data_IF_134747259210
#
_entry.id   IF_134747259210
#
_cell.length_a   1.000
_cell.length_b   1.000
_cell.length_c   1.000
_cell.angle_alpha   90.00
_cell.angle_beta   90.00
_cell.angle_gamma   90.00
#
_symmetry.space_group_name_H-M   'P 1'
#
loop_
_entity.id
_entity.type
_entity.pdbx_description
1 polymer ?
#
# COMPACT_ATOMS: atom_id res chain seq x y z
N UNK A 1 5.62 -7.96 9.35
CA UNK A 1 5.36 -9.04 8.88
C UNK A 1 4.98 -10.10 9.22
N UNK A 2 6.43 -11.12 9.65
CA UNK A 2 6.33 -12.30 10.43
C UNK A 2 5.87 -12.67 12.06
N UNK A 3 6.15 -11.22 12.55
CA UNK A 3 5.43 -10.60 13.94
C UNK A 3 4.03 -10.49 13.92
N UNK A 4 3.27 -10.32 13.17
CA UNK A 4 2.05 -9.90 13.52
C UNK A 4 1.13 -11.51 12.92
N UNK A 5 1.97 -12.22 11.81
CA UNK A 5 1.57 -13.95 11.82
C UNK A 5 1.37 -14.50 13.13
N UNK A 6 2.52 -14.60 13.87
CA UNK A 6 3.08 -15.27 14.94
C UNK A 6 2.20 -14.66 16.01
N UNK A 7 1.53 -13.71 16.47
CA UNK A 7 0.55 -13.16 17.40
C UNK A 7 -0.53 -13.92 17.37
N UNK A 8 -1.36 -13.82 15.80
CA UNK A 8 -2.42 -14.41 15.41
C UNK A 8 -1.85 -15.93 15.71
N UNK A 9 -0.88 -17.21 15.47
CA UNK A 9 -0.91 -18.34 14.88
C UNK A 9 -0.92 -18.81 16.18
N UNK A 10 -0.82 -18.61 17.47
CA UNK A 10 -1.46 -19.01 18.99
C UNK A 10 -2.98 -19.34 18.84
N UNK A 11 -3.54 -18.76 18.13
CA UNK A 11 -5.25 -19.54 18.35
C UNK A 11 -5.66 -20.11 17.41
N UNK A 12 -6.20 -21.52 17.74
CA UNK A 12 -7.10 -22.00 17.16
C UNK A 12 -7.51 -22.14 15.56
N UNK A 13 -7.79 -22.74 14.78
CA UNK A 13 -8.34 -22.21 13.48
C UNK A 13 -9.31 -22.58 13.53
N UNK A 14 -10.16 -21.54 12.93
CA UNK A 14 -11.97 -22.29 12.70
C UNK A 14 -12.31 -21.43 11.37
N UNK A 15 -13.02 -22.38 11.09
CA UNK A 15 -13.59 -21.63 9.49
C UNK A 15 -14.72 -20.66 9.16
N UNK A 16 -15.32 -20.68 10.59
CA UNK A 16 -16.50 -19.27 10.77
C UNK A 16 -15.42 -18.20 11.56
N UNK A 17 -14.92 -17.31 10.47
CA UNK A 17 -14.48 -16.49 10.73
C UNK A 17 -14.65 -15.27 9.82
N UNK A 18 -13.99 -13.73 10.36
CA UNK A 18 -13.46 -12.82 9.54
C UNK A 18 -11.61 -12.79 9.42
N UNK A 19 -11.31 -12.54 8.33
CA UNK A 19 -10.09 -12.81 8.38
C UNK A 19 -9.60 -11.56 7.55
N UNK A 20 -8.85 -11.07 8.11
CA UNK A 20 -7.51 -9.66 7.21
C UNK A 20 -6.15 -10.36 6.84
N UNK A 21 -5.98 -9.55 5.39
CA UNK A 21 -4.73 -10.49 4.78
C UNK A 21 -3.73 -9.48 5.60
N UNK A 22 -2.56 -9.78 5.49
CA UNK A 22 -1.41 -9.47 5.93
C UNK A 22 -0.56 -9.03 5.11
N UNK A 23 -0.78 -7.27 4.87
CA UNK A 23 -0.41 -6.74 3.57
C UNK A 23 1.29 -6.59 3.32
N UNK A 24 1.45 -6.74 2.22
CA UNK A 24 2.76 -6.80 1.45
C UNK A 24 3.80 -5.04 1.77
N UNK A 25 2.43 -4.11 1.64
CA UNK A 25 2.90 -2.60 1.84
C UNK A 25 1.18 -1.78 2.31
N UNK A 26 1.63 -0.37 1.81
CA UNK A 26 0.57 -0.21 2.61
C UNK A 26 -1.11 0.14 1.82
N UNK A 27 -0.52 -0.02 0.40
CA UNK A 27 -1.73 -0.07 -0.59
C UNK A 27 -2.59 -1.57 -1.40
N UNK A 28 -2.04 -2.40 -0.17
CA UNK A 28 -2.92 -4.08 -0.42
C UNK A 28 -3.64 -4.21 0.51
N UNK A 29 -4.67 -4.23 0.50
CA UNK A 29 -5.53 -5.09 1.79
C UNK A 29 -6.66 -5.74 0.91
N UNK A 30 -7.08 -6.82 2.25
CA UNK A 30 -7.74 -7.65 1.49
C UNK A 30 -8.90 -8.11 3.12
N UNK A 31 -10.48 -8.17 2.88
CA UNK A 31 -11.36 -8.78 4.01
C UNK A 31 -11.58 -9.75 3.50
N UNK A 32 -11.21 -11.29 4.16
CA UNK A 32 -12.15 -12.29 3.98
C UNK A 32 -12.92 -13.23 4.51
N UNK A 33 -14.30 -13.49 4.45
CA UNK A 33 -15.22 -13.47 5.47
C UNK A 33 -15.70 -15.25 4.97
N UNK A 34 -15.34 -16.02 6.24
CA UNK A 34 -15.78 -17.58 5.85
C UNK A 34 -16.44 -18.36 6.41
N UNK A 35 -17.70 -18.99 6.13
CA UNK A 35 -19.18 -19.17 6.86
C UNK A 35 -19.32 -20.70 6.43
N UNK A 36 -19.00 -21.76 7.28
CA UNK A 36 -19.42 -23.47 7.04
C UNK A 36 -20.54 -23.25 6.55
N UNK A 37 -20.98 -24.18 5.69
CA UNK A 37 -22.68 -24.43 5.28
C UNK A 37 -22.97 -25.58 5.71
N UNK A 38 -22.11 -26.43 5.53
CA UNK A 38 -21.79 -27.80 5.90
C UNK A 38 -21.01 -28.63 6.46
N UNK A 39 -20.72 -29.80 6.51
CA UNK A 39 -19.82 -30.79 6.79
C UNK A 39 -18.31 -30.25 5.17
N UNK A 40 -19.16 -29.93 4.21
CA UNK A 40 -18.21 -29.61 2.98
C UNK A 40 -18.02 -28.97 2.19
N UNK A 41 -18.90 -27.43 2.64
CA UNK A 41 -19.16 -26.73 2.42
C UNK A 41 -18.92 -25.18 3.11
N UNK A 42 -18.09 -24.56 2.03
CA UNK A 42 -17.73 -23.13 2.98
C UNK A 42 -17.81 -21.98 2.07
N UNK A 43 -19.20 -21.33 2.45
CA UNK A 43 -19.31 -19.74 2.21
C UNK A 43 -17.95 -18.89 2.30
N UNK A 44 -17.91 -18.60 1.52
CA UNK A 44 -16.95 -17.46 1.01
C UNK A 44 -17.25 -15.90 0.52
N UNK A 45 -16.90 -14.70 1.06
CA UNK A 45 -16.74 -13.42 0.17
C UNK A 45 -15.95 -13.03 0.75
N UNK A 46 -14.92 -12.24 -0.36
CA UNK A 46 -13.59 -11.28 0.05
C UNK A 46 -13.50 -10.32 -1.17
N UNK A 47 -13.36 -9.21 -0.17
CA UNK A 47 -13.26 -8.06 -1.09
C UNK A 47 -11.60 -7.44 -0.45
N UNK A 48 -11.31 -6.94 -1.63
CA UNK A 48 -9.53 -7.05 -1.98
C UNK A 48 -9.43 -5.46 -2.39
N UNK A 49 -8.31 -5.28 -2.46
CA UNK A 49 -7.63 -3.81 -3.00
C UNK A 49 -6.19 -3.43 -2.98
N UNK A 50 -5.69 -2.64 -4.22
CA UNK A 50 -4.29 -2.58 -4.80
C UNK A 50 -4.64 -1.36 -4.91
N UNK A 51 -4.09 -0.43 -4.38
CA UNK A 51 -4.12 1.02 -5.03
C UNK A 51 -5.49 1.69 -4.65
N UNK A 52 -5.79 2.15 -5.85
CA UNK A 52 -7.17 2.54 -6.69
C UNK A 52 -7.83 1.48 -7.30
N UNK A 53 -7.50 0.14 -7.27
CA UNK A 53 -8.28 -0.59 -7.92
C UNK A 53 -8.50 -1.65 -6.78
N UNK A 54 -9.76 -1.89 -7.28
CA UNK A 54 -10.40 -3.20 -6.34
C UNK A 54 -10.93 -4.32 -6.58
N UNK A 55 -11.75 -5.53 -5.75
CA UNK A 55 -12.33 -6.71 -6.57
C UNK A 55 -12.99 -7.47 -5.34
N UNK A 56 -14.01 -7.88 -5.47
CA UNK A 56 -15.29 -8.79 -4.75
C UNK A 56 -15.26 -10.04 -5.52
N UNK A 57 -15.46 -11.25 -4.50
CA UNK A 57 -15.66 -12.24 -4.87
C UNK A 57 -16.46 -12.91 -4.00
N UNK A 58 -17.55 -13.50 -4.16
CA UNK A 58 -18.60 -14.30 -3.76
C UNK A 58 -18.49 -16.04 -3.83
N UNK A 59 -18.63 -16.47 -2.85
CA UNK A 59 -18.79 -18.20 -3.66
C UNK A 59 -18.63 -19.28 -2.69
N UNK A 60 -18.94 -19.92 -3.16
CA UNK A 60 -18.85 -21.39 -2.16
C UNK A 60 -17.23 -22.31 -2.74
N UNK A 61 -16.77 -22.33 -1.34
CA UNK A 61 -15.40 -23.52 -1.44
C UNK A 61 -15.83 -24.75 -0.82
N UNK A 62 -15.38 -26.32 -1.74
CA UNK A 62 -15.45 -27.44 -1.46
C UNK A 62 -14.27 -27.63 -0.43
N UNK A 63 -14.54 -27.63 0.95
CA UNK A 63 -13.69 -28.44 2.26
C UNK A 63 -13.74 -30.00 1.84
N UNK A 64 -12.33 -30.63 1.30
CA UNK A 64 -11.50 -32.21 1.31
C UNK A 64 -10.51 -31.82 2.12
N UNK A 65 -10.00 -32.91 2.87
CA UNK A 65 -8.81 -32.85 3.70
C UNK A 65 -8.29 -31.91 4.68
N UNK A 66 -9.18 -30.48 5.00
CA UNK A 66 -8.91 -29.68 5.61
C UNK A 66 -8.70 -28.84 4.76
N UNK A 67 -8.39 -28.82 3.67
CA UNK A 67 -8.66 -27.47 2.38
C UNK A 67 -9.81 -27.36 1.53
N UNK A 68 -10.08 -26.11 1.25
CA UNK A 68 -11.61 -25.40 0.87
C UNK A 68 -11.05 -24.79 -0.45
N UNK A 69 -11.98 -25.35 -1.29
CA UNK A 69 -11.31 -25.20 -2.91
C UNK A 69 -12.58 -24.32 -3.64
N UNK A 70 -12.25 -23.10 -3.68
CA UNK A 70 -13.36 -22.41 -4.55
C UNK A 70 -12.78 -22.44 -6.18
N UNK A 71 -13.76 -22.72 -7.34
CA UNK A 71 -13.24 -22.58 -8.48
C UNK A 71 -14.09 -22.49 -9.50
N UNK A 72 -14.13 -21.16 -10.46
CA UNK A 72 -14.88 -20.72 -11.49
C UNK A 72 -14.36 -20.55 -12.44
N UNK A 73 -14.76 -21.31 -13.92
CA UNK A 73 -13.83 -21.39 -15.05
C UNK A 73 -12.05 -21.00 -14.58
N UNK A 74 -11.26 -19.94 -15.22
CA UNK A 74 -10.03 -19.63 -15.18
C UNK A 74 -9.83 -19.86 -13.71
N UNK A 75 -10.28 -18.75 -12.87
CA UNK A 75 -10.42 -18.73 -11.44
C UNK A 75 -10.56 -19.98 -9.88
N UNK A 76 -9.39 -19.88 -9.53
CA UNK A 76 -9.32 -21.24 -8.81
C UNK A 76 -8.95 -20.51 -7.42
N UNK A 77 -9.14 -20.76 -6.12
CA UNK A 77 -8.69 -20.10 -5.06
C UNK A 77 -9.03 -21.28 -4.24
N UNK A 78 -7.78 -21.74 -3.51
CA UNK A 78 -7.39 -22.49 -2.56
C UNK A 78 -7.36 -22.15 -1.10
N UNK A 79 -8.34 -22.68 0.06
CA UNK A 79 -7.46 -21.94 1.02
C UNK A 79 -7.01 -23.20 2.36
N UNK A 80 -6.08 -23.22 2.50
CA UNK A 80 -5.13 -24.06 3.76
C UNK A 80 -4.88 -23.30 4.94
N UNK A 81 -6.05 -23.86 6.07
CA UNK A 81 -4.93 -23.69 7.08
C UNK A 81 -3.73 -23.87 7.30
N UNK A 82 -3.05 -23.09 8.56
CA UNK A 82 -1.47 -23.08 8.83
C UNK A 82 -1.25 -22.57 10.22
N UNK A 83 -1.40 -23.09 10.71
CA UNK A 83 -0.92 -22.85 12.79
C UNK A 83 -2.07 -22.13 13.09
N UNK A 84 -3.16 -21.70 12.58
CA UNK A 84 -4.17 -20.71 13.19
C UNK A 84 -4.49 -19.85 12.11
N UNK A 85 -3.52 -19.96 10.87
CA UNK A 85 -3.69 -18.35 9.95
C UNK A 85 -4.52 -19.22 8.78
N UNK A 86 -4.85 -18.40 7.73
CA UNK A 86 -5.34 -19.10 6.49
C UNK A 86 -4.85 -18.73 5.39
N UNK A 87 -4.19 -19.17 4.64
CA UNK A 87 -3.03 -19.06 3.94
C UNK A 87 -4.17 -19.60 2.33
N UNK A 88 -4.61 -18.57 1.40
CA UNK A 88 -5.14 -18.40 0.21
C UNK A 88 -3.91 -18.68 -1.01
N UNK A 89 -4.19 -19.57 -2.21
CA UNK A 89 -3.13 -19.44 -3.41
C UNK A 89 -4.45 -18.95 -4.02
N UNK A 90 -4.20 -18.42 -5.22
CA UNK A 90 -4.68 -18.31 -6.65
C UNK A 90 -4.04 -18.69 -7.53
N UNK A 91 -5.05 -19.13 -8.26
CA UNK A 91 -4.60 -19.76 -9.94
C UNK A 91 -6.32 -18.76 -10.57
N UNK A 92 -5.74 -18.44 -11.64
CA UNK A 92 -5.81 -17.03 -12.66
C UNK A 92 -5.74 -15.87 -12.77
N UNK A 93 -5.52 -15.05 -13.50
CA UNK A 93 -5.05 -13.98 -13.53
C UNK A 93 -5.83 -12.94 -12.31
N UNK A 94 -5.69 -11.69 -12.44
CA UNK A 94 -6.51 -10.70 -11.43
C UNK A 94 -8.18 -10.99 -12.05
N UNK A 95 -7.82 -10.34 -13.48
CA UNK A 95 -9.17 -10.22 -14.14
C UNK A 95 -9.89 -11.84 -14.04
N UNK A 96 -9.47 -13.11 -14.32
CA UNK A 96 -10.11 -14.09 -14.18
C UNK A 96 -10.78 -14.66 -12.99
N UNK A 97 -9.96 -13.80 -11.73
CA UNK A 97 -11.10 -14.14 -10.73
C UNK A 97 -11.89 -13.01 -10.29
N UNK A 98 -12.02 -11.58 -11.40
CA UNK A 98 -13.03 -10.68 -11.36
C UNK A 98 -12.77 -9.37 -10.70
N UNK A 99 -10.92 -9.42 -9.98
CA UNK A 99 -10.00 -8.62 -9.64
C UNK A 99 -10.11 -7.39 -10.31
N UNK A 100 -10.07 -6.16 -10.31
CA UNK A 100 -9.43 -4.82 -10.70
C UNK A 100 -7.66 -5.01 -11.08
N UNK A 101 -7.03 -4.60 -11.65
CA UNK A 101 -5.68 -5.00 -12.51
C UNK A 101 -4.72 -4.88 -10.81
N UNK A 102 -3.54 -5.78 -10.98
CA UNK A 102 -3.10 -6.26 -9.73
C UNK A 102 -3.94 -6.60 -8.54
N UNK A 103 -5.10 -7.08 -8.47
CA UNK A 103 -5.43 -7.22 -7.15
C UNK A 103 -5.78 -8.76 -7.38
N UNK A 104 -5.14 -9.06 -6.23
CA UNK A 104 -4.77 -10.93 -5.91
C UNK A 104 -5.29 -11.07 -4.84
N UNK A 105 -6.42 -12.39 -4.89
CA UNK A 105 -6.96 -12.33 -3.34
C UNK A 105 -5.86 -13.23 -2.73
N UNK A 106 -5.06 -13.84 -3.30
CA UNK A 106 -3.44 -14.67 -2.71
C UNK A 106 -2.87 -14.09 -1.60
N UNK A 107 -2.59 -14.63 -0.42
CA UNK A 107 -2.25 -14.38 0.84
C UNK A 107 -2.41 -15.03 2.27
N UNK A 108 -1.55 -14.50 2.96
CA UNK A 108 -1.45 -15.03 4.39
C UNK A 108 -2.16 -14.23 5.11
N UNK A 109 -3.73 -14.59 5.60
CA UNK A 109 -5.04 -13.74 6.60
C UNK A 109 -4.75 -14.56 7.95
N UNK A 110 -4.99 -13.12 8.70
CA UNK A 110 -5.44 -13.96 10.27
C UNK A 110 -6.90 -13.50 10.34
N UNK A 111 -7.03 -14.31 11.51
CA UNK A 111 -8.26 -14.18 11.99
C UNK A 111 -8.50 -12.73 12.88
N UNK A 112 -9.46 -11.49 12.09
CA UNK A 112 -9.29 -10.41 13.03
C UNK A 112 -10.73 -9.88 12.44
N UNK A 113 -12.05 -9.06 13.72
CA UNK A 113 -12.86 -8.70 13.20
C UNK A 113 -12.65 -6.71 12.81
N UNK A 114 -11.42 -6.55 13.16
CA UNK A 114 -10.74 -5.20 12.22
C UNK A 114 -9.74 -5.57 11.64
N UNK A 115 -9.82 -3.97 10.43
CA UNK A 115 -8.20 -4.27 10.14
C UNK A 115 -7.21 -3.97 10.30
N UNK A 116 -6.05 -5.35 10.07
CA UNK A 116 -5.09 -5.06 10.78
C UNK A 116 -4.44 -3.73 10.93
N UNK A 117 -3.58 -3.23 11.95
CA UNK A 117 -2.87 -1.84 11.83
C UNK A 117 -1.58 -2.50 12.36
N UNK A 118 -0.82 -1.61 11.12
CA UNK A 118 0.47 -1.98 10.40
C UNK A 118 1.29 -0.50 10.95
N UNK A 119 1.87 -0.58 11.74
CA UNK A 119 3.07 0.00 12.17
C UNK A 119 4.10 1.27 11.84
N UNK A 120 3.33 1.01 10.13
CA UNK A 120 4.61 1.19 9.23
C UNK A 120 5.06 2.68 9.41
N UNK A 121 6.38 3.52 9.08
CA UNK A 121 6.87 4.41 8.77
C UNK A 121 8.01 4.29 7.64
N UNK A 122 8.23 5.58 7.37
CA UNK A 122 8.91 6.31 5.93
C UNK A 122 10.36 5.11 6.39
N UNK A 123 11.02 4.73 6.72
CA UNK A 123 12.01 3.51 6.99
C UNK A 123 11.41 2.50 6.94
N UNK A 124 10.30 1.79 7.34
CA UNK A 124 9.62 0.33 7.02
C UNK A 124 9.63 0.20 5.71
N UNK A 125 9.41 1.36 5.13
CA UNK A 125 8.35 1.37 3.57
C UNK A 125 9.83 1.98 2.56
N UNK A 126 10.81 1.63 3.41
CA UNK A 126 12.31 2.25 2.59
C UNK A 126 12.16 3.74 1.64
N UNK A 127 10.97 4.78 2.07
CA UNK A 127 10.89 6.19 1.92
C UNK A 127 12.16 6.50 2.76
N UNK A 128 12.30 6.61 3.66
CA UNK A 128 13.77 7.56 4.23
C UNK A 128 14.70 5.83 4.09
N UNK A 129 16.03 6.58 3.93
CA UNK A 129 17.25 5.42 4.10
C UNK A 129 17.99 5.35 5.48
N UNK A 130 17.98 6.49 6.33
CA UNK A 130 18.24 6.14 8.13
C UNK A 130 16.83 6.53 8.91
N UNK A 131 17.53 6.11 10.33
CA UNK A 131 16.40 6.16 11.23
C UNK A 131 16.66 8.15 11.71
N UNK A 132 17.68 9.17 10.46
CA UNK A 132 18.14 10.00 10.95
C UNK A 132 17.20 11.19 10.08
N UNK A 133 16.92 10.51 8.67
CA UNK A 133 16.00 10.87 7.41
C UNK A 133 14.72 10.77 7.86
N UNK A 134 13.93 9.44 8.58
CA UNK A 134 12.93 9.38 9.15
C UNK A 134 12.79 10.39 10.19
N UNK A 135 13.39 11.09 10.79
CA UNK A 135 13.36 11.82 12.29
C UNK A 135 13.01 13.56 11.32
N UNK A 136 13.88 13.44 10.52
CA UNK A 136 13.73 14.38 9.94
C UNK A 136 12.52 14.90 9.31
N UNK A 137 12.35 13.78 8.38
CA UNK A 137 10.57 13.45 7.43
C UNK A 137 9.90 13.86 8.89
N UNK A 138 9.78 12.97 9.86
CA UNK A 138 8.61 13.12 11.02
C UNK A 138 8.85 14.95 11.36
N UNK A 139 10.14 15.46 11.62
CA UNK A 139 9.60 16.71 12.39
C UNK A 139 9.30 17.87 11.23
N UNK A 140 9.67 17.52 9.62
CA UNK A 140 9.29 18.55 8.89
C UNK A 140 8.01 18.17 8.31
N UNK A 141 7.14 17.06 8.29
CA UNK A 141 5.83 16.68 8.00
C UNK A 141 4.47 17.02 9.05
N UNK A 142 5.42 16.92 9.87
CA UNK A 142 4.27 16.95 11.40
C UNK A 142 2.86 16.20 11.18
N UNK A 143 1.94 16.60 10.73
CA UNK A 143 0.81 15.96 10.69
C UNK A 143 0.65 15.59 9.33
N UNK A 144 1.23 15.77 8.38
CA UNK A 144 1.48 15.24 7.27
C UNK A 144 2.21 14.40 6.98
N UNK A 145 2.76 13.51 8.00
CA UNK A 145 4.12 12.23 7.79
C UNK A 145 2.51 11.21 8.16
N UNK A 146 1.80 10.61 8.33
CA UNK A 146 1.08 9.97 8.53
C UNK A 146 0.32 9.67 7.20
N UNK A 147 -0.22 10.86 6.67
CA UNK A 147 -0.81 10.64 5.26
C UNK A 147 0.16 10.07 4.17
N UNK A 148 2.07 10.35 4.38
CA UNK A 148 2.48 9.95 2.77
C UNK A 148 2.90 8.90 3.52
N UNK A 149 2.94 8.16 4.26
CA UNK A 149 3.16 6.84 4.92
C UNK A 149 1.44 5.97 4.40
N UNK A 150 0.91 6.30 4.83
CA UNK A 150 -0.98 5.67 4.11
C UNK A 150 -1.03 5.90 2.39
N UNK A 151 -0.71 6.74 1.56
CA UNK A 151 -0.48 7.17 0.79
C UNK A 151 1.04 6.38 -0.02
N UNK A 152 2.12 6.14 0.57
CA UNK A 152 3.14 5.80 -0.13
C UNK A 152 3.17 4.02 -0.90
N UNK A 153 2.62 4.07 -2.14
CA UNK A 153 2.82 3.23 -3.04
C UNK A 153 4.23 2.43 -3.48
N UNK A 154 4.44 2.16 -4.49
CA UNK A 154 5.51 1.22 -5.36
C UNK A 154 6.27 2.59 -4.86
N UNK A 155 7.23 2.57 -4.68
CA UNK A 155 8.91 3.18 -5.12
C UNK A 155 9.55 2.92 -6.48
N UNK A 156 9.93 3.47 -7.30
CA UNK A 156 10.58 3.63 -8.41
C UNK A 156 11.58 5.06 -8.18
N UNK A 157 13.26 4.16 -8.71
CA UNK A 157 14.47 4.90 -8.89
C UNK A 157 13.70 6.29 -9.96
N UNK A 158 14.25 7.64 -9.37
CA UNK A 158 14.17 8.74 -10.26
C UNK A 158 15.05 9.36 -11.30
N UNK A 159 15.13 10.65 -11.42
CA UNK A 159 16.08 10.73 -12.44
C UNK A 159 17.71 11.47 -11.50
N UNK A 160 17.96 11.90 -11.84
CA UNK A 160 19.89 12.32 -11.31
C UNK A 160 19.28 13.52 -11.30
N UNK A 161 19.60 14.07 -10.55
CA UNK A 161 19.48 15.98 -10.01
C UNK A 161 20.95 16.50 -10.15
N UNK A 162 20.88 17.28 -11.62
CA UNK A 162 22.14 18.31 -11.66
C UNK A 162 22.17 19.90 -10.81
N UNK A 163 21.10 19.87 -10.18
CA UNK A 163 21.14 21.18 -9.04
C UNK A 163 21.65 20.88 -7.83
N UNK A 164 21.30 19.62 -7.50
CA UNK A 164 21.70 18.58 -6.11
C UNK A 164 22.98 17.24 -6.99
N UNK A 165 23.96 17.53 -6.89
CA UNK A 165 25.07 16.65 -7.32
C UNK A 165 24.87 15.08 -6.24
N UNK A 166 24.85 14.09 -6.43
CA UNK A 166 24.97 13.00 -5.68
C UNK A 166 23.60 12.85 -4.67
N UNK A 167 22.60 13.12 -5.01
CA UNK A 167 21.58 13.12 -4.13
C UNK A 167 20.80 12.11 -4.95
N UNK A 168 19.88 11.24 -4.16
CA UNK A 168 19.12 10.11 -4.01
C UNK A 168 17.51 10.88 -4.46
N UNK A 169 16.80 9.62 -5.91
CA UNK A 169 15.78 10.46 -5.80
C UNK A 169 14.96 9.36 -6.40
N UNK A 170 13.46 9.37 -5.54
CA UNK A 170 12.79 7.90 -5.32
C UNK A 170 11.33 8.78 -5.96
N UNK A 171 10.95 8.30 -6.79
CA UNK A 171 9.34 8.61 -7.30
C UNK A 171 8.62 7.72 -6.41
N UNK A 172 7.12 8.06 -6.05
CA UNK A 172 6.43 6.93 -5.38
C UNK A 172 5.16 6.89 -6.43
N UNK A 173 4.87 6.19 -6.92
CA UNK A 173 3.82 5.44 -7.81
C UNK A 173 2.44 4.46 -6.95
N UNK A 174 1.36 4.89 -7.04
CA UNK A 174 -0.20 3.98 -6.88
C UNK A 174 -0.69 3.39 -7.52
N UNK A 175 -1.42 2.21 -7.66
CA UNK A 175 -1.56 1.65 -8.49
C UNK A 175 -3.32 2.27 -8.71
N UNK A 176 -3.81 2.66 -10.15
CA UNK A 176 -4.65 2.78 -10.61
C UNK A 176 -4.92 4.70 -10.27
N UNK A 177 -3.91 5.16 -9.40
CA UNK A 177 -3.85 6.71 -9.67
C UNK A 177 -2.42 7.49 -10.21
N UNK A 178 -1.18 7.17 -10.69
CA UNK A 178 -0.28 7.13 -10.93
C UNK A 178 1.03 7.73 -10.34
N UNK A 179 1.61 8.62 -10.22
CA UNK A 179 2.77 9.24 -9.77
C UNK A 179 1.66 9.95 -8.58
N UNK A 180 2.41 9.82 -7.42
CA UNK A 180 1.61 10.49 -6.29
C UNK A 180 2.61 10.95 -5.36
N UNK A 181 4.42 10.94 -5.84
CA UNK A 181 5.15 12.18 -5.27
C UNK A 181 6.42 11.44 -5.52
N UNK A 182 7.31 12.16 -4.92
CA UNK A 182 8.78 12.38 -5.34
C UNK A 182 9.78 13.10 -4.01
N UNK A 183 10.61 11.98 -3.74
CA UNK A 183 11.33 12.64 -2.64
C UNK A 183 13.11 12.55 -3.55
N UNK A 184 13.41 13.40 -3.05
CA UNK A 184 14.84 13.80 -3.20
C UNK A 184 15.79 13.80 -1.97
N UNK A 185 16.72 12.85 -1.50
CA UNK A 185 17.42 12.89 -0.33
C UNK A 185 19.03 12.78 -0.73
N UNK A 186 19.45 13.95 0.01
CA UNK A 186 21.25 13.96 -0.30
C UNK A 186 22.03 13.87 1.03
N UNK A 187 23.26 14.29 0.95
CA UNK A 187 24.11 14.21 2.44
C UNK A 187 23.66 15.02 3.41
N UNK A 188 23.84 14.72 4.41
CA UNK A 188 23.12 15.34 6.28
C UNK A 188 21.70 15.38 6.50
N UNK A 189 21.05 14.17 5.90
CA UNK A 189 19.72 14.40 5.59
C UNK A 189 19.22 15.07 5.07
N UNK A 190 19.37 16.34 3.88
CA UNK A 190 18.85 17.09 3.34
C UNK A 190 17.71 16.51 2.43
N UNK A 191 16.39 17.06 2.61
CA UNK A 191 15.43 16.50 1.99
C UNK A 191 14.63 17.48 1.17
N UNK A 192 14.17 17.00 0.10
CA UNK A 192 13.28 17.78 -0.62
C UNK A 192 12.32 16.66 -1.23
N UNK A 193 10.64 16.90 -0.84
CA UNK A 193 10.31 16.11 -1.14
C UNK A 193 8.64 16.82 -2.04
N UNK A 194 7.84 16.10 -2.87
CA UNK A 194 6.40 16.52 -3.18
C UNK A 194 5.50 15.51 -3.16
N UNK A 195 4.31 15.65 -2.42
CA UNK A 195 3.16 14.66 -2.76
C UNK A 195 2.11 15.22 -2.57
N UNK A 196 0.83 14.48 -2.65
CA UNK A 196 -0.26 14.24 -3.16
C UNK A 196 -1.26 14.21 -1.69
N UNK A 197 -1.75 15.74 -1.39
CA UNK A 197 -2.37 15.41 -0.39
C UNK A 197 -3.82 15.86 -0.30
N UNK A 198 -4.73 15.35 0.10
CA UNK A 198 -6.03 15.72 0.25
C UNK A 198 -6.50 16.72 1.66
N UNK A 199 -7.11 17.59 1.07
CA UNK A 199 -7.63 18.27 2.45
C UNK A 199 -9.04 17.28 2.80
N UNK A 200 -10.05 18.07 4.06
CA UNK A 200 -10.60 17.18 4.67
C UNK A 200 -12.01 17.23 3.73
N UNK A 201 -12.02 18.13 2.85
CA UNK A 201 -13.14 18.29 1.45
C UNK A 201 -12.73 17.34 0.32
N UNK A 202 -11.70 16.19 0.44
CA UNK A 202 -11.53 15.30 -0.74
C UNK A 202 -10.97 16.16 -2.09
N UNK A 203 -10.50 17.88 -1.51
CA UNK A 203 -9.46 18.37 -2.71
C UNK A 203 -8.11 17.93 -2.95
N UNK A 204 -7.39 17.75 -3.97
CA UNK A 204 -6.05 17.22 -4.32
C UNK A 204 -5.10 18.37 -4.02
N UNK A 205 -4.21 18.59 -3.77
CA UNK A 205 -3.32 19.36 -4.03
C UNK A 205 -2.05 18.79 -3.58
N UNK A 206 -1.01 19.59 -4.56
CA UNK A 206 0.29 19.10 -3.87
C UNK A 206 0.82 19.96 -2.79
N UNK A 207 2.02 19.27 -1.86
CA UNK A 207 2.75 20.03 -1.02
C UNK A 207 4.00 20.06 -0.70
N UNK A 208 4.76 20.77 -0.62
CA UNK A 208 6.25 21.20 -1.27
C UNK A 208 6.91 20.71 0.12
N UNK A 209 7.82 20.33 0.83
CA UNK A 209 8.60 20.25 1.72
C UNK A 209 10.33 20.03 1.49
N UNK A 210 10.39 21.01 2.40
CA UNK A 210 12.63 21.01 2.43
C UNK A 210 12.77 21.26 3.82
N UNK A 211 13.82 21.04 4.28
CA UNK A 211 14.55 21.45 5.01
C UNK A 211 15.94 22.14 4.87
N UNK A 212 16.07 22.48 3.44
CA UNK A 212 16.84 23.59 2.81
C UNK A 212 16.42 24.49 2.67
N UNK A 213 17.16 25.64 3.47
CA UNK A 213 16.40 27.40 2.99
C UNK A 213 16.83 27.79 2.00
N UNK A 214 17.50 27.11 1.00
CA UNK A 214 17.61 28.00 -0.50
C UNK A 214 16.77 27.46 -1.25
N UNK A 215 16.11 26.42 -0.96
CA UNK A 215 15.01 26.03 -1.46
C UNK A 215 13.41 26.01 -1.27
N UNK A 216 13.50 26.55 -0.31
CA UNK A 216 11.87 27.22 0.46
C UNK A 216 10.65 27.73 -0.45
N UNK A 217 11.34 28.21 -1.74
CA UNK A 217 10.60 29.13 -2.40
C UNK A 217 10.95 28.54 -3.71
N UNK A 218 11.47 27.69 -4.14
CA UNK A 218 12.05 26.77 -5.28
C UNK A 218 12.10 25.52 -5.88
N UNK A 219 12.12 24.92 -6.37
CA UNK A 219 12.19 23.40 -6.65
C UNK A 219 13.40 23.36 -7.53
N UNK A 220 14.01 22.47 -6.87
CA UNK A 220 15.56 21.81 -7.83
C UNK A 220 14.65 20.95 -9.03
N UNK A 221 15.55 21.08 -10.18
CA UNK A 221 15.57 20.57 -11.51
C UNK A 221 14.30 19.28 -11.59
N UNK A 222 14.74 18.52 -10.88
CA UNK A 222 14.26 17.21 -10.92
C UNK A 222 12.63 17.27 -10.35
N UNK A 223 12.46 18.05 -9.35
CA UNK A 223 11.16 17.91 -8.57
C UNK A 223 10.24 18.83 -9.56
N UNK A 224 11.16 19.97 -10.12
CA UNK A 224 10.32 20.88 -11.04
C UNK A 224 10.05 19.96 -12.37
N UNK A 225 11.21 19.09 -12.71
CA UNK A 225 10.79 17.77 -13.88
C UNK A 225 9.17 17.52 -13.37
N UNK A 226 9.54 16.75 -12.38
CA UNK A 226 8.33 15.88 -11.83
C UNK A 226 6.87 16.84 -11.98
N UNK A 227 6.98 17.58 -11.28
CA UNK A 227 5.35 18.90 -11.07
C UNK A 227 4.90 19.23 -12.17
N UNK A 228 6.10 19.39 -13.41
CA UNK A 228 5.53 19.89 -14.72
C UNK A 228 4.74 18.54 -15.51
N UNK A 229 4.76 17.70 -15.38
CA UNK A 229 4.86 15.78 -15.73
C UNK A 229 3.17 16.06 -15.41
N UNK A 230 2.95 16.21 -13.86
CA UNK A 230 1.72 16.06 -13.30
C UNK A 230 0.96 17.08 -13.37
N UNK A 231 1.38 18.67 -13.75
CA UNK A 231 0.52 19.87 -14.07
C UNK A 231 -0.02 19.15 -15.47
N UNK A 232 0.43 19.10 -16.41
CA UNK A 232 0.09 19.02 -17.61
C UNK A 232 -0.90 17.77 -17.91
N UNK A 233 -0.64 17.03 -16.79
CA UNK A 233 -1.67 15.80 -16.79
C UNK A 233 -3.02 16.50 -15.95
N UNK A 234 -2.99 17.20 -15.01
CA UNK A 234 -3.69 17.32 -14.39
C UNK A 234 -3.93 19.11 -13.66
N UNK A 235 -3.99 20.41 -14.76
CA UNK A 235 -3.89 21.64 -14.72
C UNK A 235 -4.07 22.04 -13.43
N UNK A 236 -5.57 21.48 -12.75
CA UNK A 236 -5.81 22.31 -11.61
C UNK A 236 -5.00 22.01 -10.01
N UNK A 237 -3.91 21.20 -10.41
CA UNK A 237 -3.15 20.63 -9.02
C UNK A 237 -2.40 22.24 -8.88
N UNK A 238 -2.37 22.68 -7.41
CA UNK A 238 -1.82 23.72 -6.80
C UNK A 238 -0.83 23.09 -6.14
N UNK A 239 0.67 23.73 -6.37
CA UNK A 239 1.57 23.49 -5.61
C UNK A 239 1.73 24.42 -4.90
N UNK A 240 1.89 23.74 -3.00
CA UNK A 240 1.35 24.52 -1.59
C UNK A 240 3.02 24.10 -1.25
N UNK A 241 3.71 25.44 -0.81
CA UNK A 241 5.35 25.99 -0.44
C UNK A 241 5.07 25.52 1.28
N UNK A 242 5.53 24.58 1.52
CA UNK A 242 5.23 24.51 2.77
C UNK A 242 6.42 24.65 3.70
N UNK A 243 6.04 25.77 5.54
CA UNK A 243 7.23 26.41 6.07
C UNK A 243 8.44 25.52 6.22
#
# INVERSE_FOLDING_TARGET
MRLTELEHAVQPFIWDATWQLIPRGTSTSATLVTQRRDATHIAIDISAGEGANSGDLTGVAILTDGTAVYAEDACKLAFTPINGVLNVTQTGADSDCGGGMGVYYAGRYVASEQPLKLDYDLLSLGLARTPAEDQVLRSLLKTDYQKLVETSGSLQVGEDSKDVPDAQVVEMWMRGLGGIGILMSAADAQIWLIFKSYDDQGHEHLRYYTNVAKWKKRLPDVLQGWYDRMHESQSSLVLEMMP
#
